data_IF_151911232497
#
_entry.id   IF_151911232497
#
_cell.length_a   1.000
_cell.length_b   1.000
_cell.length_c   1.000
_cell.angle_alpha   90.00
_cell.angle_beta   90.00
_cell.angle_gamma   90.00
#
_symmetry.space_group_name_H-M   'P 1'
#
loop_
_entity.id
_entity.type
_entity.pdbx_description
1 polymer ?
#
# COMPACT_ATOMS: atom_id res chain seq x y z
N UNK A 1 16.43 36.93 2.95
CA UNK A 1 14.81 37.29 3.41
C UNK A 1 14.15 35.73 3.84
N UNK A 2 13.78 36.10 5.35
CA UNK A 2 13.08 35.01 5.98
C UNK A 2 12.48 34.02 5.47
N UNK A 3 11.78 34.14 4.00
CA UNK A 3 11.05 33.12 3.65
C UNK A 3 12.03 32.19 2.93
N UNK A 4 13.14 32.36 2.36
CA UNK A 4 13.84 31.28 1.27
C UNK A 4 14.34 30.65 2.46
N UNK A 5 15.15 30.84 3.64
CA UNK A 5 15.55 30.18 4.54
C UNK A 5 15.29 29.29 5.38
N UNK A 6 13.69 29.49 5.92
CA UNK A 6 12.91 28.82 6.19
C UNK A 6 12.30 27.61 5.35
N UNK A 7 12.23 27.73 3.90
CA UNK A 7 12.27 26.79 2.43
C UNK A 7 13.64 26.05 2.66
N UNK A 8 14.59 26.43 2.91
CA UNK A 8 15.65 25.63 2.81
C UNK A 8 15.70 24.51 3.75
N UNK A 9 15.02 25.33 5.14
CA UNK A 9 15.62 23.70 6.28
C UNK A 9 14.76 23.50 5.72
N UNK A 10 13.64 23.57 5.31
CA UNK A 10 12.25 21.95 5.65
C UNK A 10 12.44 21.47 4.25
N UNK A 11 12.81 21.95 3.40
CA UNK A 11 13.96 20.77 2.39
C UNK A 11 14.57 19.97 2.85
N UNK A 12 15.54 20.40 3.75
CA UNK A 12 16.56 20.01 4.56
C UNK A 12 16.55 18.62 5.23
N UNK A 13 14.89 19.13 5.93
CA UNK A 13 14.81 18.16 6.94
C UNK A 13 13.72 17.09 6.10
N UNK A 14 13.12 17.26 5.08
CA UNK A 14 12.34 16.11 4.37
C UNK A 14 13.26 15.02 3.27
N UNK A 15 14.81 16.00 3.15
CA UNK A 15 15.73 15.29 2.95
C UNK A 15 16.46 13.70 3.34
N UNK A 16 16.56 14.54 4.69
CA UNK A 16 17.45 14.09 5.94
C UNK A 16 16.12 12.81 6.33
N UNK A 17 14.84 12.97 5.95
CA UNK A 17 13.84 11.75 6.45
C UNK A 17 13.62 10.80 5.27
N UNK A 18 13.39 10.97 3.69
CA UNK A 18 14.22 10.28 3.03
C UNK A 18 15.36 9.40 3.04
N UNK A 19 16.36 9.98 3.31
CA UNK A 19 17.62 8.90 3.72
C UNK A 19 17.71 7.85 4.56
N UNK A 20 16.68 8.43 5.98
CA UNK A 20 16.69 7.66 6.49
C UNK A 20 15.57 6.26 6.21
N UNK A 21 14.70 6.22 5.92
CA UNK A 21 13.63 5.80 4.92
C UNK A 21 14.66 4.85 3.98
N UNK A 22 15.14 5.80 3.29
CA UNK A 22 15.63 4.66 1.73
C UNK A 22 17.14 3.71 2.87
N UNK A 23 17.71 4.15 3.93
CA UNK A 23 18.33 3.19 4.69
C UNK A 23 17.26 2.21 5.03
N UNK A 24 16.19 2.23 5.95
CA UNK A 24 15.47 0.69 6.31
C UNK A 24 14.83 0.10 5.33
N UNK A 25 14.67 0.90 3.89
CA UNK A 25 13.68 -0.08 3.27
C UNK A 25 14.98 -0.72 2.31
N UNK A 26 16.31 -0.14 1.98
CA UNK A 26 17.47 -0.99 1.48
C UNK A 26 17.57 -2.38 2.63
N UNK A 27 17.43 -2.27 3.85
CA UNK A 27 17.49 -3.29 4.54
C UNK A 27 16.76 -4.13 4.68
N UNK A 28 14.85 -3.83 4.09
CA UNK A 28 14.50 -4.49 4.09
C UNK A 28 14.30 -5.34 2.80
N UNK A 29 14.88 -4.66 1.82
CA UNK A 29 14.92 -5.40 0.24
C UNK A 29 15.96 -6.27 0.68
N UNK A 30 17.19 -6.26 1.49
CA UNK A 30 17.99 -7.33 1.66
C UNK A 30 17.58 -8.65 2.26
N UNK A 31 16.69 -7.77 3.29
CA UNK A 31 16.06 -9.34 4.36
C UNK A 31 14.88 -10.05 3.92
N UNK A 32 14.13 -9.53 2.51
CA UNK A 32 13.19 -10.02 1.91
C UNK A 32 13.26 -9.82 0.66
N UNK A 33 14.62 -10.33 -0.23
CA UNK A 33 14.89 -9.78 -1.38
C UNK A 33 13.65 -10.17 -2.75
N UNK A 34 13.04 -11.25 -2.28
CA UNK A 34 11.92 -11.51 -3.38
C UNK A 34 10.36 -11.01 -2.82
N UNK A 35 9.43 -10.81 -3.66
CA UNK A 35 8.07 -10.33 -3.32
C UNK A 35 6.85 -11.98 -3.19
N UNK A 36 7.28 -12.95 -2.05
CA UNK A 36 6.70 -14.14 -1.48
C UNK A 36 5.69 -13.64 -0.55
N UNK A 37 6.40 -13.31 0.43
CA UNK A 37 5.85 -12.23 1.26
C UNK A 37 6.22 -10.62 1.60
N UNK A 38 5.70 -9.99 2.48
CA UNK A 38 5.99 -8.52 2.22
C UNK A 38 6.43 -7.85 3.74
N UNK A 39 7.18 -6.94 4.17
CA UNK A 39 7.40 -6.59 5.36
C UNK A 39 6.40 -5.52 5.86
N UNK A 40 5.67 -6.38 7.12
CA UNK A 40 5.00 -5.68 7.62
C UNK A 40 5.50 -4.71 8.97
N UNK A 41 5.72 -5.21 9.52
CA UNK A 41 6.17 -4.71 11.29
C UNK A 41 7.50 -5.19 11.53
N UNK A 42 8.24 -4.72 13.09
CA UNK A 42 9.19 -5.54 13.82
C UNK A 42 8.81 -5.88 14.96
N UNK A 43 9.00 -6.91 15.12
CA UNK A 43 8.72 -7.83 16.26
C UNK A 43 9.68 -7.24 17.64
N UNK A 44 9.07 -7.38 19.22
CA UNK A 44 9.87 -7.27 20.25
C UNK A 44 11.33 -7.45 20.03
N UNK A 45 12.00 -8.46 19.60
CA UNK A 45 13.07 -8.71 19.71
C UNK A 45 14.02 -7.73 18.26
N UNK A 46 13.05 -7.21 17.59
CA UNK A 46 14.15 -6.38 16.92
C UNK A 46 13.63 -7.00 15.31
N UNK A 47 13.14 -8.14 15.21
CA UNK A 47 13.26 -9.40 13.77
C UNK A 47 12.04 -8.25 12.93
N UNK A 48 12.45 -8.30 11.80
CA UNK A 48 11.06 -8.45 10.92
C UNK A 48 10.32 -9.33 10.61
N UNK A 49 8.92 -9.21 11.02
CA UNK A 49 7.59 -10.02 10.63
C UNK A 49 6.85 -9.65 9.30
N UNK A 50 7.00 -10.37 8.80
CA UNK A 50 6.70 -10.45 6.97
C UNK A 50 4.99 -11.27 7.09
N UNK A 51 4.08 -11.06 6.39
CA UNK A 51 2.88 -11.26 5.61
C UNK A 51 2.69 -11.75 4.49
N UNK A 52 1.62 -12.85 4.01
CA UNK A 52 1.36 -13.17 2.98
C UNK A 52 0.31 -12.11 2.23
N UNK A 53 1.10 -12.16 0.46
CA UNK A 53 -0.03 -11.15 -0.66
C UNK A 53 -1.00 -10.88 -0.16
N UNK A 54 -1.82 -11.64 0.66
CA UNK A 54 -3.49 -11.42 0.64
C UNK A 54 -3.27 -10.61 2.70
N UNK A 55 -3.01 -9.77 2.78
CA UNK A 55 -2.80 -8.62 3.90
C UNK A 55 -3.27 -7.68 3.59
N UNK A 56 -4.19 -6.94 3.88
CA UNK A 56 -4.47 -5.60 3.51
C UNK A 56 -3.42 -4.29 3.52
N UNK A 57 -2.14 -4.57 4.04
CA UNK A 57 -1.40 -3.73 4.39
C UNK A 57 0.12 -4.10 2.98
N UNK A 58 -0.19 -5.17 2.35
CA UNK A 58 1.07 -5.13 1.45
C UNK A 58 0.93 -4.47 0.41
N UNK A 59 0.10 -3.52 0.00
CA UNK A 59 0.27 -2.47 -0.87
C UNK A 59 1.07 -1.01 -0.85
N UNK A 60 1.16 -1.30 0.78
CA UNK A 60 1.99 -0.02 1.55
C UNK A 60 3.62 0.00 0.92
N UNK A 61 4.27 -1.35 1.32
CA UNK A 61 5.54 -1.55 1.08
C UNK A 61 6.31 -1.24 -0.24
N UNK A 62 5.57 -1.63 -1.93
CA UNK A 62 6.05 -1.14 -2.88
C UNK A 62 5.40 0.44 -3.13
N UNK A 63 4.25 1.00 -2.51
CA UNK A 63 3.80 2.20 -2.50
C UNK A 63 5.28 3.07 -1.79
N UNK A 64 5.73 2.66 -0.87
CA UNK A 64 7.31 3.49 -0.37
C UNK A 64 8.59 3.10 -1.14
N UNK A 65 8.53 2.34 -1.50
CA UNK A 65 9.66 2.28 -2.92
C UNK A 65 9.22 3.25 -3.94
N UNK A 66 7.98 3.42 -4.21
CA UNK A 66 7.97 4.18 -5.46
C UNK A 66 7.91 6.03 -4.80
N UNK A 67 7.47 6.47 -3.57
CA UNK A 67 7.90 7.38 -2.87
C UNK A 67 9.25 7.55 -2.69
N UNK A 68 10.87 6.27 -2.79
CA UNK A 68 11.82 7.29 -2.75
C UNK A 68 12.12 7.25 -4.09
N UNK A 69 11.65 6.25 -4.60
CA UNK A 69 12.23 6.62 -6.27
C UNK A 69 11.28 7.86 -7.08
N UNK A 70 10.55 8.43 -6.47
CA UNK A 70 10.23 10.27 -6.80
C UNK A 70 11.01 11.00 -6.70
N UNK A 71 11.51 10.51 -4.81
CA UNK A 71 12.47 11.67 -4.23
C UNK A 71 13.87 11.62 -4.82
N UNK A 72 14.28 10.60 -5.34
CA UNK A 72 15.51 10.33 -5.87
C UNK A 72 15.81 10.49 -7.03
N UNK A 73 15.20 9.96 -7.98
CA UNK A 73 15.16 9.33 -9.59
C UNK A 73 15.99 8.39 -9.58
N UNK A 74 16.34 7.03 -8.62
CA UNK A 74 17.40 6.39 -8.98
C UNK A 74 16.99 5.19 -9.89
N UNK A 75 17.26 4.77 -10.98
CA UNK A 75 16.69 3.53 -11.09
C UNK A 75 16.50 2.06 -10.72
N UNK A 76 17.67 1.88 -9.71
CA UNK A 76 17.50 0.49 -8.96
C UNK A 76 15.94 0.63 -8.28
N UNK A 77 15.60 1.60 -7.48
CA UNK A 77 14.63 2.15 -6.57
C UNK A 77 13.29 2.06 -7.58
N UNK A 78 13.28 2.36 -8.69
CA UNK A 78 12.07 1.99 -9.58
C UNK A 78 11.70 0.82 -9.52
N UNK A 79 13.05 -0.24 -10.39
CA UNK A 79 12.98 -1.55 -10.18
C UNK A 79 12.47 -2.52 -9.53
N UNK A 80 13.46 -2.05 -8.25
CA UNK A 80 12.47 -2.87 -7.10
C UNK A 80 10.51 -2.19 -6.67
N UNK A 81 10.52 -1.11 -6.84
CA UNK A 81 8.98 -1.12 -7.21
C UNK A 81 8.38 -1.44 -7.88
N UNK A 82 8.59 -1.90 -9.11
CA UNK A 82 7.97 -2.28 -10.67
C UNK A 82 7.70 -4.13 -9.94
N UNK A 83 9.20 -4.63 -9.47
CA UNK A 83 9.06 -5.95 -8.85
C UNK A 83 7.75 -6.49 -8.04
N UNK A 84 7.70 -5.52 -6.51
CA UNK A 84 7.30 -5.61 -5.94
C UNK A 84 5.23 -5.20 -5.78
N UNK A 85 5.42 -4.48 -6.50
CA UNK A 85 3.98 -3.62 -7.13
C UNK A 85 3.33 -4.91 -7.74
N UNK A 86 4.15 -5.48 -9.15
CA UNK A 86 3.70 -6.55 -10.31
C UNK A 86 3.41 -8.15 -9.43
N UNK A 87 4.02 -8.25 -8.49
CA UNK A 87 3.45 -9.39 -7.79
C UNK A 87 2.42 -9.41 -6.84
N UNK A 88 1.70 -8.09 -6.67
CA UNK A 88 0.88 -7.84 -6.37
C UNK A 88 -1.22 -7.95 -7.12
N UNK A 89 -0.50 -8.19 -8.70
CA UNK A 89 -1.38 -7.90 -10.14
C UNK A 89 -2.81 -8.92 -9.35
N UNK A 90 -2.01 -10.21 -9.03
CA UNK A 90 -3.44 -11.15 -8.84
C UNK A 90 -4.68 -10.83 -7.75
N UNK A 91 -4.35 -9.71 -6.55
CA UNK A 91 -4.94 -9.44 -5.64
C UNK A 91 -6.27 -8.21 -6.32
N UNK A 92 -5.92 -7.82 -7.48
CA UNK A 92 -6.81 -7.02 -8.55
C UNK A 92 -8.36 -7.70 -8.52
N UNK A 93 -8.74 -9.24 -8.28
CA UNK A 93 -9.54 -10.12 -8.16
C UNK A 93 -10.15 -10.21 -6.52
N UNK A 94 -9.63 -9.69 -5.73
CA UNK A 94 -9.94 -9.98 -4.45
C UNK A 94 -10.72 -9.33 -4.05
N UNK A 95 -12.21 -9.81 -4.11
CA UNK A 95 -13.78 -9.91 -2.95
C UNK A 95 -13.77 -10.29 -2.03
N UNK A 96 -13.12 -10.54 -0.88
CA UNK A 96 -13.14 -10.93 0.44
C UNK A 96 -13.53 -9.77 1.73
N UNK A 97 -12.41 -8.76 1.16
CA UNK A 97 -12.63 -7.26 2.21
C UNK A 97 -12.60 -6.11 1.12
N UNK A 98 -12.74 -5.12 1.74
CA UNK A 98 -12.98 -3.63 1.00
C UNK A 98 -11.17 -2.92 0.92
N UNK A 99 -10.14 -3.34 1.38
CA UNK A 99 -9.07 -2.99 1.68
C UNK A 99 -8.63 -3.26 0.09
N UNK A 100 -8.66 -3.77 -0.81
CA UNK A 100 -8.12 -3.52 -2.28
C UNK A 100 -7.47 -2.36 -2.60
N UNK A 101 -8.32 -1.28 -2.41
CA UNK A 101 -7.54 0.04 -2.89
C UNK A 101 -6.45 0.03 -1.93
N UNK A 102 -6.26 0.10 -0.82
CA UNK A 102 -4.80 -0.35 -0.09
C UNK A 102 -3.56 -1.09 -0.50
N UNK A 103 -3.60 -2.39 -1.29
CA UNK A 103 -3.10 -3.63 -1.86
C UNK A 103 -3.06 -2.49 -3.04
N UNK A 104 -3.82 -2.29 -4.22
CA UNK A 104 -3.83 -1.46 -5.73
C UNK A 104 -3.51 -0.41 -5.60
N UNK A 105 -4.08 0.38 -5.21
CA UNK A 105 -3.88 2.04 -5.49
C UNK A 105 -2.58 2.66 -4.70
N UNK A 106 -2.40 1.92 -3.87
CA UNK A 106 -0.93 2.27 -3.29
C UNK A 106 0.30 1.67 -4.15
N UNK A 107 -0.12 0.66 -5.12
CA UNK A 107 1.34 0.26 -5.10
C UNK A 107 0.99 0.29 -6.59
N UNK A 108 0.03 -0.08 -7.45
CA UNK A 108 0.01 0.58 -9.20
C UNK A 108 -1.08 1.92 -9.12
N UNK A 109 -1.25 2.26 -7.65
CA UNK A 109 -1.51 4.13 -8.22
C UNK A 109 -0.80 5.02 -8.48
N UNK A 110 0.20 4.69 -7.50
CA UNK A 110 2.12 5.02 -7.46
C UNK A 110 2.78 4.66 -8.79
N UNK A 111 2.61 3.67 -9.18
CA UNK A 111 3.17 3.18 -10.53
C UNK A 111 2.76 3.73 -11.49
N UNK A 112 1.52 3.68 -11.81
CA UNK A 112 0.94 4.12 -13.04
C UNK A 112 1.16 6.14 -13.19
N UNK A 113 1.05 6.53 -11.91
CA UNK A 113 1.13 8.10 -11.71
C UNK A 113 2.76 8.36 -11.94
N UNK A 114 3.50 7.76 -11.78
CA UNK A 114 5.42 7.59 -11.99
C UNK A 114 5.56 7.38 -13.40
N UNK A 115 4.92 6.37 -13.93
CA UNK A 115 5.51 5.76 -15.53
C UNK A 115 4.59 6.01 -16.05
N UNK A 116 3.21 5.94 -16.38
CA UNK A 116 2.36 6.33 -17.14
C UNK A 116 2.13 4.91 -17.96
N UNK A 117 2.49 3.55 -16.97
CA UNK A 117 2.07 2.58 -17.73
C UNK A 117 0.51 2.09 -17.73
N UNK A 118 -0.02 1.98 -18.91
CA UNK A 118 -1.62 1.80 -19.12
C UNK A 118 -1.65 0.27 -18.69
N UNK A 119 -1.05 -0.33 -18.82
CA UNK A 119 -1.29 -1.91 -17.83
C UNK A 119 -1.32 -1.59 -16.04
N UNK A 120 -0.79 -0.90 -15.66
CA UNK A 120 -1.06 -0.39 -14.30
C UNK A 120 -2.62 -0.04 -13.98
N UNK A 121 -3.30 1.02 -14.97
CA UNK A 121 -4.63 1.35 -15.29
C UNK A 121 -5.47 0.20 -15.03
N UNK A 122 -5.58 -0.76 -16.04
CA UNK A 122 -6.31 -1.67 -16.23
C UNK A 122 -6.78 -2.62 -14.71
N UNK A 123 -5.22 -2.75 -14.10
CA UNK A 123 -5.21 -3.68 -12.72
C UNK A 123 -5.77 -2.77 -11.96
N UNK A 124 -6.03 -1.35 -11.95
CA UNK A 124 -6.53 -0.38 -10.81
C UNK A 124 -8.16 -0.50 -11.08
N UNK A 125 -8.65 -0.62 -12.49
CA UNK A 125 -9.55 -0.83 -13.01
C UNK A 125 -10.32 -1.95 -12.69
N UNK A 126 -9.73 -3.06 -12.65
CA UNK A 126 -10.42 -4.52 -12.57
C UNK A 126 -10.23 -4.34 -11.14
N UNK A 127 -9.44 -4.16 -10.32
CA UNK A 127 -9.50 -3.90 -8.47
C UNK A 127 -11.08 -3.07 -8.11
N UNK A 128 -11.34 -2.22 -8.63
CA UNK A 128 -12.34 -0.91 -8.69
C UNK A 128 -13.33 -1.70 -8.86
N UNK A 129 -13.93 -2.77 -9.72
CA UNK A 129 -14.77 -3.25 -10.49
C UNK A 129 -14.86 -4.45 -9.11
N UNK A 130 -13.76 -5.21 -8.11
CA UNK A 130 -13.98 -6.22 -7.65
C UNK A 130 -14.58 -5.65 -6.64
N UNK A 131 -14.20 -4.56 -6.10
CA UNK A 131 -14.46 -3.80 -4.70
C UNK A 131 -15.94 -3.45 -4.74
N UNK A 132 -16.59 -3.21 -6.04
CA UNK A 132 -17.66 -2.86 -6.57
C UNK A 132 -19.16 -3.78 -6.41
N UNK A 133 -18.32 -5.44 -6.77
CA UNK A 133 -18.97 -6.36 -5.74
C UNK A 133 -19.77 -6.63 -4.85
N UNK A 134 -19.45 -5.54 -3.36
CA UNK A 134 -19.59 -5.54 -2.06
C UNK A 134 -20.56 -4.34 -2.17
N UNK A 135 -21.18 -3.89 -3.10
CA UNK A 135 -21.65 -2.81 -2.86
C UNK A 135 -23.84 -3.55 -2.88
N UNK A 136 -24.26 -2.98 -1.86
CA UNK A 136 -25.48 -3.34 -1.87
C UNK A 136 -26.88 -2.15 -2.47
N UNK A 137 -27.54 -2.10 -3.01
CA UNK A 137 -28.49 -1.47 -3.02
C UNK A 137 -29.44 -1.37 -1.66
N UNK A 138 -29.40 -1.88 -0.84
CA UNK A 138 -30.74 -1.84 0.07
C UNK A 138 -29.94 -1.62 0.73
N UNK A 139 -28.70 -1.48 1.20
CA UNK A 139 -27.89 -0.41 2.19
C UNK A 139 -27.17 1.29 1.77
N UNK A 140 -27.04 0.88 0.27
CA UNK A 140 -26.30 1.83 -0.20
C UNK A 140 -24.87 2.22 0.04
N UNK A 141 -23.90 1.02 0.70
CA UNK A 141 -23.22 0.87 0.73
C UNK A 141 -22.03 -0.51 0.32
N UNK A 142 -20.71 -0.19 0.23
CA UNK A 142 -19.76 -0.86 0.71
C UNK A 142 -19.37 -1.68 1.59
N UNK A 143 -19.88 -2.92 1.31
CA UNK A 143 -19.44 -4.57 2.88
C UNK A 143 -17.70 -3.91 3.07
N UNK A 144 -17.26 -3.40 4.24
CA UNK A 144 -16.07 -3.81 4.74
C UNK A 144 -15.51 -5.78 4.51
N UNK A 145 -16.35 -6.29 5.27
CA UNK A 145 -16.17 -7.64 5.96
C UNK A 145 -17.55 -8.71 5.57
N UNK A 146 -17.09 -9.69 5.17
CA UNK A 146 -18.33 -10.16 5.07
C UNK A 146 -19.08 -10.95 7.13
N UNK A 147 -17.97 -10.96 7.85
CA UNK A 147 -18.57 -11.28 9.23
C UNK A 147 -17.82 -10.79 10.06
N UNK A 148 -17.98 -10.38 11.01
CA UNK A 148 -17.48 -9.77 12.18
C UNK A 148 -18.11 -9.76 13.54
N UNK A 149 -17.22 -10.05 14.26
CA UNK A 149 -17.61 -10.06 16.15
C UNK A 149 -17.57 -8.56 16.15
N UNK A 150 -17.99 -8.07 17.41
CA UNK A 150 -17.76 -6.34 17.53
C UNK A 150 -17.06 -6.84 18.40
N UNK A 151 -16.30 -5.62 19.09
CA UNK A 151 -15.19 -5.15 19.89
C UNK A 151 -15.75 -5.60 21.20
N UNK A 152 -16.76 -5.58 21.30
CA UNK A 152 -17.70 -5.48 22.85
C UNK A 152 -17.99 -6.68 23.27
N UNK A 153 -17.18 -7.89 22.14
CA UNK A 153 -17.43 -9.76 22.19
C UNK A 153 -19.08 -10.34 22.28
N UNK A 154 -20.17 -9.47 22.44
CA UNK A 154 -21.50 -9.82 22.19
C UNK A 154 -22.04 -9.37 20.87
N UNK A 155 -21.73 -8.72 20.19
CA UNK A 155 -22.44 -8.66 19.06
C UNK A 155 -21.83 -8.99 17.35
N UNK A 156 -22.94 -9.21 16.51
CA UNK A 156 -22.25 -9.96 15.24
C UNK A 156 -22.91 -8.95 14.10
N UNK A 157 -21.96 -8.62 13.33
CA UNK A 157 -21.86 -7.99 12.67
C UNK A 157 -21.63 -8.73 11.14
N UNK A 158 -22.96 -8.58 10.38
CA UNK A 158 -23.36 -9.27 9.31
C UNK A 158 -22.43 -8.71 7.68
N UNK A 159 -22.72 -7.54 7.70
CA UNK A 159 -22.39 -6.19 7.10
C UNK A 159 -21.99 -4.67 7.91
N UNK A 160 -20.79 -4.89 7.88
CA UNK A 160 -19.87 -3.55 8.30
C UNK A 160 -19.55 -2.79 6.98
N UNK A 161 -20.27 -1.78 7.51
CA UNK A 161 -19.02 -0.74 6.81
C UNK A 161 -18.55 0.10 7.52
N UNK A 162 -17.34 0.28 7.40
CA UNK A 162 -16.36 1.27 7.53
C UNK A 162 -15.97 2.85 6.78
N UNK A 163 -15.50 3.64 7.43
CA UNK A 163 -14.75 5.14 6.59
C UNK A 163 -14.00 5.02 5.90
N UNK A 164 -12.92 3.91 5.91
CA UNK A 164 -12.15 4.28 5.37
C UNK A 164 -12.40 3.06 4.48
N UNK A 165 -13.29 3.06 3.58
CA UNK A 165 -13.29 2.10 2.05
C UNK A 165 -12.62 2.68 1.35
N UNK A 166 -11.56 1.88 0.66
CA UNK A 166 -10.72 2.40 -0.58
C UNK A 166 -11.03 1.28 -1.79
#
# INVERSE_FOLDING_TARGET
CMSCVQTDKKKALIDDDFLVAEQHLSNQLKAVPEPTVYPRTTGKDGKLIATPKNDWTEGFYPGCLWYIYEHNREENWKQSAIKWTEALEPMKKLTSHHDIGFLIYCSFGNGYRLTGKEEYKDVIIEAANSLTTRFSEVTGCIKSWNYRKAWNGKDEWFYPVIIDNM
#
